data_IF_150180888216
#
_entry.id   IF_150180888216
#
_cell.length_a   1.000
_cell.length_b   1.000
_cell.length_c   1.000
_cell.angle_alpha   90.00
_cell.angle_beta   90.00
_cell.angle_gamma   90.00
#
_symmetry.space_group_name_H-M   'P 1'
#
loop_
_entity.id
_entity.type
_entity.pdbx_description
1 polymer ?
#
# COMPACT_ATOMS: atom_id res chain seq x y z
N UNK A 1 -17.81 0.41 14.81
CA UNK A 1 -16.16 0.40 14.24
C UNK A 1 -15.34 1.41 14.63
N UNK A 2 -15.11 2.68 15.51
CA UNK A 2 -14.47 3.04 15.93
C UNK A 2 -13.95 2.82 17.40
N UNK A 3 -14.72 1.58 17.95
CA UNK A 3 -14.53 1.33 19.04
C UNK A 3 -13.04 -0.13 19.30
N UNK A 4 -12.80 -0.62 17.84
CA UNK A 4 -11.65 -1.58 17.51
C UNK A 4 -9.89 -0.47 17.26
N UNK A 5 -10.51 0.70 16.76
CA UNK A 5 -9.29 1.37 16.50
C UNK A 5 -9.02 1.94 17.49
N UNK A 6 -10.07 2.96 18.82
CA UNK A 6 -9.94 3.41 19.79
C UNK A 6 -9.26 2.37 20.87
N UNK A 7 -9.41 0.98 20.81
CA UNK A 7 -8.49 0.16 21.55
C UNK A 7 -7.22 -0.48 20.93
N UNK A 8 -7.30 -0.11 19.61
CA UNK A 8 -6.07 -0.78 19.61
C UNK A 8 -5.07 0.91 19.51
N UNK A 9 -5.51 1.99 19.27
CA UNK A 9 -4.40 2.87 19.63
C UNK A 9 -3.91 3.52 21.28
N UNK A 10 -4.95 2.63 22.11
CA UNK A 10 -4.51 2.78 23.20
C UNK A 10 -3.84 1.57 24.07
N UNK A 11 -3.70 0.59 23.30
CA UNK A 11 -2.94 -0.61 23.50
C UNK A 11 -1.43 -1.01 23.75
N UNK A 12 -0.90 -1.37 24.68
CA UNK A 12 0.66 -1.41 24.55
C UNK A 12 1.18 -2.52 23.65
N UNK A 13 0.31 -3.69 23.37
CA UNK A 13 0.74 -4.81 22.50
C UNK A 13 -0.55 -4.55 21.23
N UNK A 14 -0.04 -3.59 19.98
CA UNK A 14 -0.97 -3.71 19.14
C UNK A 14 -1.29 -4.94 18.26
N UNK A 15 0.40 -5.51 18.18
CA UNK A 15 0.27 -7.04 17.14
C UNK A 15 -0.57 -7.49 18.12
N UNK A 16 -0.66 -8.06 19.16
CA UNK A 16 -1.85 -9.24 19.59
C UNK A 16 -3.06 -8.30 19.77
N UNK A 17 -3.18 -7.25 19.84
CA UNK A 17 -4.44 -7.16 19.70
C UNK A 17 -5.44 -6.99 18.24
N UNK A 18 -4.09 -6.83 16.99
CA UNK A 18 -4.85 -6.92 15.29
C UNK A 18 -5.08 -8.39 15.51
N UNK A 19 -3.95 -9.53 15.87
CA UNK A 19 -4.02 -10.92 15.87
C UNK A 19 -5.19 -11.23 16.83
N UNK A 20 -5.50 -10.95 17.85
CA UNK A 20 -6.72 -11.24 18.40
C UNK A 20 -7.97 -10.84 17.48
N UNK A 21 -8.41 -9.80 17.36
CA UNK A 21 -9.26 -9.37 16.18
C UNK A 21 -9.28 -9.99 14.71
N UNK A 22 -8.17 -10.30 14.14
CA UNK A 22 -8.20 -11.53 13.05
C UNK A 22 -8.62 -12.57 13.58
N UNK A 23 -8.23 -13.21 14.41
CA UNK A 23 -8.54 -14.67 14.74
C UNK A 23 -9.99 -14.82 15.52
N UNK A 24 -10.78 -13.90 15.25
CA UNK A 24 -11.78 -13.60 15.89
C UNK A 24 -12.66 -13.64 14.46
N UNK A 25 -12.58 -12.49 13.24
CA UNK A 25 -13.33 -12.21 12.23
C UNK A 25 -13.42 -13.09 11.41
N UNK A 26 -11.83 -13.55 10.73
CA UNK A 26 -11.52 -13.92 9.77
C UNK A 26 -12.49 -15.74 9.25
N UNK A 27 -12.12 -16.38 10.39
CA UNK A 27 -13.10 -17.89 10.35
C UNK A 27 -14.67 -17.56 10.17
N UNK A 28 -14.52 -16.63 11.33
CA UNK A 28 -16.67 -16.20 10.93
C UNK A 28 -17.02 -15.66 9.35
N UNK A 29 -16.17 -14.73 8.85
CA UNK A 29 -16.47 -14.34 7.57
C UNK A 29 -16.00 -15.25 6.17
N UNK A 30 -14.56 -15.56 6.59
CA UNK A 30 -14.28 -16.37 5.12
C UNK A 30 -14.19 -18.18 5.45
N UNK A 31 -14.46 -18.50 5.96
CA UNK A 31 -14.53 -20.09 6.71
C UNK A 31 -15.83 -21.15 6.73
N UNK A 32 -16.69 -19.92 6.50
CA UNK A 32 -18.27 -20.49 6.59
C UNK A 32 -18.49 -21.19 5.80
N UNK A 33 -17.54 -22.16 4.92
CA UNK A 33 -18.21 -22.85 3.31
C UNK A 33 -19.69 -23.44 3.01
N UNK A 34 -20.06 -23.07 2.34
CA UNK A 34 -21.52 -22.93 2.01
C UNK A 34 -21.94 -24.54 1.35
N UNK A 35 -23.16 -24.50 1.99
CA UNK A 35 -24.03 -26.13 1.74
C UNK A 35 -24.59 -25.38 0.13
N UNK A 36 -24.84 -26.86 -0.29
CA UNK A 36 -25.69 -26.61 -1.24
C UNK A 36 -26.92 -25.42 -1.71
N UNK A 37 -26.25 -23.86 -1.42
CA UNK A 37 -27.16 -22.92 -1.61
C UNK A 37 -27.48 -22.65 -3.31
N UNK A 38 -28.86 -22.18 -3.02
CA UNK A 38 -29.42 -21.58 -4.93
C UNK A 38 -28.61 -20.10 -5.17
N UNK A 39 -28.00 -20.63 -6.42
CA UNK A 39 -27.40 -19.21 -7.18
C UNK A 39 -27.72 -17.67 -6.41
N UNK A 40 -29.10 -17.32 -6.16
CA UNK A 40 -29.39 -16.40 -5.64
C UNK A 40 -29.39 -16.27 -4.42
N UNK A 41 -28.99 -17.17 -3.00
CA UNK A 41 -28.28 -17.02 -1.87
C UNK A 41 -26.55 -17.11 -1.88
N UNK A 42 -26.53 -17.86 -2.62
CA UNK A 42 -24.85 -17.62 -3.20
C UNK A 42 -24.63 -15.91 -3.19
N UNK A 43 -25.51 -15.32 -3.81
CA UNK A 43 -24.88 -13.99 -4.32
C UNK A 43 -24.82 -13.14 -2.94
N UNK A 44 -26.04 -13.78 -2.03
CA UNK A 44 -26.43 -12.80 -0.96
C UNK A 44 -25.65 -12.89 0.19
N UNK A 45 -25.17 -13.97 -0.11
CA UNK A 45 -23.39 -14.42 1.03
C UNK A 45 -22.68 -13.96 0.72
N UNK A 46 -22.12 -14.28 -0.49
CA UNK A 46 -20.72 -12.93 -0.78
C UNK A 46 -21.25 -11.30 -0.82
N UNK A 47 -22.43 -11.09 -0.88
CA UNK A 47 -22.73 -9.24 -0.28
C UNK A 47 -22.35 -9.34 1.29
N UNK A 48 -22.43 -10.32 1.72
CA UNK A 48 -22.46 -10.37 3.34
C UNK A 48 -21.45 -10.64 3.68
N UNK A 49 -20.63 -11.49 3.00
CA UNK A 49 -19.19 -11.36 3.55
C UNK A 49 -18.54 -10.47 2.81
N UNK A 50 -18.51 -9.83 2.01
CA UNK A 50 -17.84 -8.40 1.17
C UNK A 50 -18.18 -7.53 2.34
N UNK A 51 -19.69 -7.31 2.82
CA UNK A 51 -20.13 -5.96 3.85
C UNK A 51 -19.04 -6.25 5.37
N UNK A 52 -19.24 -7.66 5.87
CA UNK A 52 -18.85 -8.11 7.00
C UNK A 52 -17.06 -8.22 6.43
N UNK A 53 -16.31 -8.07 5.65
CA UNK A 53 -14.95 -7.83 5.24
C UNK A 53 -14.82 -6.32 5.22
N UNK A 54 -15.64 -5.51 4.97
CA UNK A 54 -15.39 -3.93 5.01
C UNK A 54 -15.81 -3.21 6.22
N UNK A 55 -17.15 -3.79 6.77
CA UNK A 55 -17.11 -3.07 8.46
C UNK A 55 -16.08 -3.84 9.34
N UNK A 56 -15.66 -4.97 9.65
CA UNK A 56 -15.11 -5.92 10.53
C UNK A 56 -13.90 -5.69 10.41
N UNK A 57 -13.41 -6.02 9.20
CA UNK A 57 -11.53 -6.62 9.12
C UNK A 57 -11.16 -4.40 8.30
N UNK A 58 -11.77 -4.51 7.05
CA UNK A 58 -10.60 -3.38 6.95
C UNK A 58 -11.29 -1.53 7.58
N UNK A 59 -12.10 -1.43 7.49
CA UNK A 59 -12.70 -0.36 8.36
C UNK A 59 -11.85 0.07 9.64
N UNK A 60 -12.00 -1.23 10.83
CA UNK A 60 -11.23 -0.63 11.88
C UNK A 60 -9.59 -0.23 11.21
N UNK A 61 -8.96 -0.92 10.61
CA UNK A 61 -7.97 -0.64 9.77
C UNK A 61 -7.54 0.61 9.44
N UNK A 62 -7.99 1.16 8.53
CA UNK A 62 -8.63 2.47 7.85
C UNK A 62 -8.44 3.39 8.80
N UNK A 63 -9.30 3.00 9.90
CA UNK A 63 -9.15 4.25 10.84
C UNK A 63 -8.14 4.41 11.91
N UNK A 64 -7.37 3.25 12.45
CA UNK A 64 -6.21 3.26 13.17
C UNK A 64 -5.12 3.99 12.59
N UNK A 65 -4.87 3.42 10.62
CA UNK A 65 -4.11 4.11 9.73
C UNK A 65 -4.04 5.72 9.43
N UNK A 66 -5.01 5.94 9.70
CA UNK A 66 -5.43 7.21 9.45
C UNK A 66 -5.69 8.01 10.33
N UNK A 67 -5.95 7.07 12.01
CA UNK A 67 -5.90 8.41 13.22
C UNK A 67 -7.34 9.18 13.36
N UNK A 68 -8.07 8.63 12.36
CA UNK A 68 -9.11 9.52 12.20
C UNK A 68 -10.12 9.09 11.45
N UNK A 69 -11.35 9.56 11.04
CA UNK A 69 -12.32 9.51 10.41
C UNK A 69 -11.65 9.36 8.38
N UNK A 70 -11.82 8.21 8.02
CA UNK A 70 -11.01 7.86 7.08
C UNK A 70 -11.21 8.64 5.59
N UNK A 71 -12.44 9.00 5.37
CA UNK A 71 -12.31 10.20 4.15
C UNK A 71 -11.76 11.24 4.50
N UNK A 72 -11.78 11.78 5.47
CA UNK A 72 -10.90 13.14 5.96
C UNK A 72 -9.20 12.84 5.79
N UNK A 73 -9.04 11.59 6.53
CA UNK A 73 -7.28 11.62 6.28
C UNK A 73 -7.19 11.32 5.17
N UNK A 74 -7.65 10.42 4.18
CA UNK A 74 -7.02 10.47 2.35
C UNK A 74 -7.40 11.72 1.88
N UNK A 75 -8.18 12.45 2.05
CA UNK A 75 -8.33 14.25 1.70
C UNK A 75 -7.19 14.73 2.22
N UNK A 76 -7.19 14.66 3.30
CA UNK A 76 -5.35 15.33 3.98
C UNK A 76 -4.10 14.99 3.27
N UNK A 77 -4.21 13.41 2.53
CA UNK A 77 -2.92 12.71 2.23
C UNK A 77 -3.33 13.18 0.42
N UNK A 78 -4.26 13.59 0.02
CA UNK A 78 -4.25 13.66 -1.46
C UNK A 78 -3.60 15.30 -1.87
N UNK A 79 -3.67 16.05 -0.34
CA UNK A 79 -3.63 17.48 -0.19
C UNK A 79 -2.08 17.63 0.22
N UNK A 80 -1.21 16.80 0.76
CA UNK A 80 0.04 16.79 0.80
C UNK A 80 1.13 17.14 -0.32
N UNK A 81 1.02 18.51 -0.72
CA UNK A 81 1.86 18.90 -1.34
C UNK A 81 3.42 19.03 -1.82
N UNK A 82 3.75 17.95 -1.41
CA UNK A 82 4.92 17.69 -1.77
C UNK A 82 5.19 16.16 -2.34
N UNK A 83 6.70 16.36 -2.84
CA UNK A 83 6.92 15.05 -3.76
C UNK A 83 6.78 14.14 -3.02
N UNK A 84 6.00 12.90 -3.72
CA UNK A 84 5.74 11.82 -2.91
C UNK A 84 7.14 11.08 -3.10
N UNK A 85 7.71 10.04 -1.87
CA UNK A 85 8.86 9.76 -1.80
C UNK A 85 8.87 8.24 -3.12
N UNK A 86 7.49 7.71 -3.34
CA UNK A 86 7.50 6.85 -4.03
C UNK A 86 6.26 7.35 -5.35
N UNK A 87 6.69 7.03 -6.57
CA UNK A 87 5.91 7.25 -7.39
C UNK A 87 4.36 6.64 -7.90
N UNK A 88 4.51 4.82 -7.81
CA UNK A 88 3.61 4.00 -7.00
C UNK A 88 2.09 4.52 -8.56
N UNK A 89 2.64 4.63 -9.88
CA UNK A 89 1.76 4.80 -10.68
C UNK A 89 1.34 3.63 -11.09
N UNK A 90 0.49 3.44 -11.32
CA UNK A 90 -0.59 2.11 -11.25
C UNK A 90 -0.74 1.97 -13.51
N UNK A 91 0.11 0.90 -13.99
CA UNK A 91 -0.03 0.68 -15.21
C UNK A 91 -1.30 0.42 -15.86
N UNK A 92 -1.34 0.72 -16.73
CA UNK A 92 -2.48 0.14 -17.83
C UNK A 92 -2.57 -0.30 -19.03
N UNK A 93 -3.65 -0.88 -19.20
CA UNK A 93 -3.08 -1.83 -20.64
C UNK A 93 -2.51 -0.89 -21.68
N UNK A 94 -1.27 -1.38 -22.42
CA UNK A 94 -0.63 -0.85 -23.44
C UNK A 94 0.07 0.16 -23.60
N UNK A 95 0.25 0.51 -21.81
CA UNK A 95 0.98 1.61 -21.31
C UNK A 95 2.73 0.87 -21.33
N UNK A 96 3.75 2.04 -21.97
CA UNK A 96 5.05 1.32 -21.93
C UNK A 96 6.07 0.82 -20.48
N UNK A 97 6.42 0.33 -20.06
CA UNK A 97 7.15 0.02 -18.93
C UNK A 97 8.79 -0.20 -19.34
N UNK A 98 9.29 0.20 -18.28
CA UNK A 98 11.13 0.29 -18.33
C UNK A 98 11.72 -0.43 -17.79
N UNK A 99 12.76 -1.44 -17.45
CA UNK A 99 13.33 -2.27 -16.59
C UNK A 99 14.88 -1.92 -17.05
N UNK A 100 15.83 -1.22 -16.26
CA UNK A 100 16.93 -1.46 -16.24
C UNK A 100 17.98 -2.54 -16.40
N UNK A 101 18.41 -3.27 -17.04
CA UNK A 101 19.30 -4.81 -16.82
C UNK A 101 20.48 -4.37 -15.30
N UNK A 102 20.77 -2.74 -15.54
CA UNK A 102 21.97 -2.80 -14.90
C UNK A 102 21.67 -2.69 -13.34
N UNK A 103 20.69 -2.60 -13.09
CA UNK A 103 19.98 -1.47 -11.96
C UNK A 103 18.78 -2.27 -11.14
N UNK A 104 18.01 -2.85 -11.74
CA UNK A 104 16.77 -3.45 -11.39
C UNK A 104 17.24 -5.13 -10.38
N UNK A 105 16.74 -4.98 -9.45
CA UNK A 105 17.10 -6.47 -7.85
C UNK A 105 16.54 -7.47 -8.73
N UNK A 106 15.44 -7.34 -9.56
CA UNK A 106 14.82 -8.49 -10.12
C UNK A 106 14.00 -8.23 -11.42
N UNK A 107 13.53 -9.16 -11.91
CA UNK A 107 13.23 -9.00 -13.58
C UNK A 107 11.69 -7.98 -13.47
N UNK A 108 11.21 -8.12 -12.23
CA UNK A 108 10.03 -7.32 -11.91
C UNK A 108 9.83 -5.81 -11.55
N UNK A 109 10.82 -5.45 -11.87
CA UNK A 109 11.21 -4.05 -11.33
C UNK A 109 11.05 -2.78 -12.62
N UNK A 110 10.48 -1.52 -12.72
CA UNK A 110 9.78 -1.24 -13.79
C UNK A 110 9.33 -0.38 -13.16
N UNK A 111 10.01 0.88 -14.28
CA UNK A 111 9.32 2.63 -14.48
C UNK A 111 8.78 2.59 -15.17
N UNK A 112 7.40 3.91 -14.67
CA UNK A 112 7.22 4.41 -15.63
C UNK A 112 7.41 5.70 -16.41
N UNK A 113 7.07 5.59 -17.92
CA UNK A 113 7.87 6.57 -18.87
C UNK A 113 7.89 7.86 -18.18
N UNK A 114 7.36 8.65 -17.20
CA UNK A 114 7.71 9.73 -16.40
C UNK A 114 9.52 10.12 -15.64
N UNK A 115 9.16 8.51 -15.05
CA UNK A 115 10.21 8.23 -14.04
C UNK A 115 11.28 7.71 -14.34
N UNK A 116 11.14 7.10 -15.78
CA UNK A 116 12.51 6.69 -16.59
C UNK A 116 13.08 7.74 -17.35
N UNK A 117 12.84 8.79 -17.73
CA UNK A 117 13.17 10.11 -18.20
C UNK A 117 13.50 11.00 -17.66
N UNK A 118 13.12 11.16 -16.31
CA UNK A 118 13.53 11.64 -15.11
C UNK A 118 14.74 11.16 -14.37
N UNK A 119 15.19 9.49 -14.47
CA UNK A 119 15.90 9.02 -14.02
C UNK A 119 17.16 8.67 -14.23
N UNK A 120 18.08 8.25 -13.85
CA UNK A 120 19.71 7.88 -14.49
C UNK A 120 19.87 6.73 -15.50
N UNK A 121 18.46 5.79 -15.46
CA UNK A 121 18.67 4.61 -16.18
C UNK A 121 18.13 4.82 -17.53
N UNK A 122 18.05 6.01 -17.69
CA UNK A 122 17.77 6.25 -19.43
C UNK A 122 18.85 6.05 -19.96
N UNK A 123 20.33 6.39 -19.29
CA UNK A 123 21.73 6.12 -19.93
C UNK A 123 22.30 4.72 -19.87
N UNK A 124 21.12 3.96 -19.18
CA UNK A 124 21.94 2.17 -18.99
C UNK A 124 21.25 1.28 -19.79
N UNK A 125 21.11 0.04 -20.03
CA UNK A 125 20.83 -1.03 -20.86
C UNK A 125 19.53 -0.85 -20.47
N UNK A 126 18.59 -0.89 -20.91
CA UNK A 126 16.81 -1.19 -20.62
C UNK A 126 16.66 -1.99 -21.44
N UNK A 127 15.28 -2.52 -20.82
CA UNK A 127 14.13 -3.13 -21.86
C UNK A 127 12.88 -2.51 -21.90
N UNK A 128 12.70 -2.08 -23.12
CA UNK A 128 10.82 -1.31 -23.05
C UNK A 128 9.71 -2.61 -23.14
N UNK A 129 8.62 -2.66 -22.36
CA UNK A 129 7.60 -3.95 -22.42
C UNK A 129 6.31 -3.48 -22.35
N UNK A 130 5.10 -3.54 -23.11
CA UNK A 130 4.01 -3.06 -22.87
C UNK A 130 3.09 -3.75 -21.38
N UNK A 131 3.01 -2.92 -20.54
CA UNK A 131 1.66 -3.55 -19.77
C UNK A 131 0.71 -4.05 -20.45
N UNK A 132 0.54 -5.43 -19.65
CA UNK A 132 -1.05 -6.24 -20.03
C UNK A 132 -2.14 -5.61 -19.03
N UNK A 133 -1.56 -4.69 -18.01
CA UNK A 133 -2.49 -3.53 -17.04
C UNK A 133 -2.12 -4.37 -15.92
N UNK A 134 -2.17 -3.91 -14.89
CA UNK A 134 -2.03 -3.84 -13.60
C UNK A 134 -0.73 -3.62 -12.86
N UNK A 135 0.27 -3.51 -11.84
CA UNK A 135 1.72 -3.70 -11.61
C UNK A 135 1.64 -2.07 -10.81
N UNK A 136 2.73 -1.36 -10.11
CA UNK A 136 3.06 -0.10 -10.08
C UNK A 136 4.58 0.65 -10.72
N UNK A 137 4.83 1.13 -10.89
CA UNK A 137 6.33 2.08 -11.00
C UNK A 137 6.40 2.17 -9.83
N UNK A 138 7.71 1.42 -9.63
CA UNK A 138 8.49 1.16 -8.56
C UNK A 138 9.81 2.17 -8.29
N UNK A 139 10.01 3.70 -8.83
CA UNK A 139 10.54 4.50 -8.78
C UNK A 139 10.15 5.40 -6.76
N UNK A 140 11.48 4.76 -6.46
CA UNK A 140 11.42 5.26 -5.03
C UNK A 140 11.71 4.18 -4.34
N UNK A 141 11.38 3.07 -4.51
CA UNK A 141 11.66 1.84 -3.92
C UNK A 141 13.00 1.59 -3.99
N UNK A 142 13.51 1.54 -2.72
CA UNK A 142 14.96 1.16 -2.54
C UNK A 142 15.36 -0.13 -2.65
N UNK A 143 14.17 -1.20 -2.70
CA UNK A 143 14.47 -2.66 -2.49
C UNK A 143 14.02 -2.94 -3.89
N UNK A 144 14.08 -2.17 -4.87
CA UNK A 144 14.00 -2.38 -6.58
C UNK A 144 15.12 -1.82 -7.10
N UNK A 145 15.70 -1.43 -6.61
CA UNK A 145 16.82 -0.55 -7.19
C UNK A 145 18.14 -0.78 -6.77
N UNK A 146 19.85 -1.73 -7.38
CA UNK A 146 20.65 -1.94 -6.52
C UNK A 146 21.19 -0.57 -6.41
N UNK A 147 21.09 0.32 -7.76
CA UNK A 147 21.33 1.80 -7.57
C UNK A 147 20.42 2.91 -8.57
N UNK A 148 20.43 4.14 -7.76
CA UNK A 148 19.49 5.05 -8.58
C UNK A 148 17.99 4.94 -8.15
N UNK A 149 17.14 4.41 -6.94
CA UNK A 149 15.76 3.94 -6.56
C UNK A 149 15.28 4.85 -6.91
N UNK A 150 15.34 6.88 -7.16
CA UNK A 150 14.50 7.84 -7.51
C UNK A 150 14.63 8.27 -8.58
N UNK A 151 14.15 8.84 -9.08
CA UNK A 151 13.96 9.56 -10.23
C UNK A 151 14.09 11.53 -9.96
N UNK A 152 13.91 12.28 -10.48
CA UNK A 152 14.13 13.33 -9.99
C UNK A 152 13.06 14.03 -9.46
N UNK A 153 12.13 13.44 -9.68
CA UNK A 153 10.32 13.86 -9.61
C UNK A 153 10.27 13.21 -8.33
N UNK A 154 10.78 12.16 -7.59
CA UNK A 154 10.35 11.34 -6.53
C UNK A 154 11.56 11.19 -5.26
N UNK A 155 12.21 12.25 -5.41
CA UNK A 155 13.79 12.19 -4.40
C UNK A 155 12.87 12.21 -3.37
N UNK A 156 13.55 11.43 -1.91
CA UNK A 156 12.75 11.56 -0.46
C UNK A 156 13.69 13.15 -0.65
N UNK A 157 12.59 14.26 -0.22
CA UNK A 157 13.06 15.08 0.80
C UNK A 157 14.29 14.69 1.75
N UNK A 158 15.60 14.86 1.03
CA UNK A 158 16.82 15.41 2.25
C UNK A 158 16.80 14.16 3.68
N UNK A 159 17.78 13.20 3.21
CA UNK A 159 18.17 12.28 4.49
C UNK A 159 19.41 13.25 4.88
N UNK A 160 19.28 14.62 5.34
CA UNK A 160 20.16 14.79 6.59
C UNK A 160 19.23 15.05 7.42
N UNK A 161 18.55 14.08 8.08
CA UNK A 161 18.00 13.77 9.24
C UNK A 161 18.46 12.28 9.49
N UNK A 162 20.28 12.59 9.60
CA UNK A 162 20.88 12.15 10.95
C UNK A 162 20.35 10.77 11.81
N UNK A 163 19.64 9.85 12.10
CA UNK A 163 19.59 9.25 13.03
C UNK A 163 17.90 10.21 13.76
N UNK A 164 17.14 10.60 13.70
CA UNK A 164 16.09 10.98 14.30
C UNK A 164 15.48 9.39 14.73
N UNK A 165 16.10 8.78 15.79
CA UNK A 165 14.70 7.49 16.83
C UNK A 165 13.63 7.61 15.92
N UNK A 166 13.30 6.66 15.66
CA UNK A 166 11.56 6.27 16.14
C UNK A 166 11.65 7.02 17.27
N UNK A 167 10.75 7.92 16.95
CA UNK A 167 10.48 9.06 17.70
C UNK A 167 9.79 8.28 19.00
N UNK A 168 9.83 7.75 20.08
CA UNK A 168 9.16 7.23 20.83
C UNK A 168 7.72 7.96 20.84
N UNK A 169 6.65 6.94 20.59
CA UNK A 169 5.51 7.17 20.59
C UNK A 169 4.77 7.43 22.11
N UNK A 170 5.96 7.90 23.12
CA UNK A 170 5.79 7.97 24.75
C UNK A 170 6.59 8.97 24.85
N UNK A 171 6.20 10.48 24.57
CA UNK A 171 6.53 11.47 25.82
C UNK A 171 4.98 12.35 25.61
N UNK A 172 4.43 11.75 26.08
CA UNK A 172 3.41 12.90 27.26
C UNK A 172 1.97 13.13 26.42
N UNK A 173 1.33 12.97 26.00
CA UNK A 173 -0.07 13.22 26.24
C UNK A 173 -1.18 11.87 26.40
#
# INVERSE_FOLDING_TARGET
MAASCQRWLACADLQQEVYCHLAEYVPRILCQGGGMAEHREEQREEQREELALQLLLLAPLEWFLLGGEPAAGLALLQQGGGSAALCGHVFKVGEPTYSCRECAADPTCVLCMQCFLASAHRHHRYRMTTSGGGGFCDCGDAEAWKTGPSCQNHTPADQNRETEEVRPLLAWF
#
